data_IF_784508435006
#
_entry.id   IF_784508435006
#
_cell.length_a   1.000
_cell.length_b   1.000
_cell.length_c   1.000
_cell.angle_alpha   90.00
_cell.angle_beta   90.00
_cell.angle_gamma   90.00
#
_symmetry.space_group_name_H-M   'P 1'
#
loop_
_entity.id
_entity.type
_entity.pdbx_description
1 polymer ?
#
# COMPACT_ATOMS: atom_id res chain seq x y z
N UNK A 1 -14.06 -18.39 -7.98
CA UNK A 1 -13.02 -18.22 -8.40
C UNK A 1 -13.06 -17.52 -9.91
N UNK A 2 -13.43 -16.54 -10.21
CA UNK A 2 -13.62 -15.25 -11.12
C UNK A 2 -11.93 -15.66 -12.25
N UNK A 3 -11.75 -16.91 -13.31
CA UNK A 3 -10.33 -16.82 -13.88
C UNK A 3 -10.73 -15.67 -15.03
N UNK A 4 -10.14 -14.76 -14.76
CA UNK A 4 -10.50 -13.79 -16.00
C UNK A 4 -9.33 -14.22 -16.62
N UNK A 5 -8.99 -14.35 -18.49
CA UNK A 5 -7.75 -14.81 -18.80
C UNK A 5 -7.27 -13.67 -19.19
N UNK A 6 -6.22 -13.39 -18.54
CA UNK A 6 -5.41 -11.79 -18.70
C UNK A 6 -4.09 -12.38 -19.50
N UNK A 7 -3.88 -11.57 -20.83
CA UNK A 7 -2.52 -11.85 -21.05
C UNK A 7 -1.70 -10.55 -20.80
N UNK A 8 -0.34 -11.38 -20.82
CA UNK A 8 0.60 -10.58 -19.68
C UNK A 8 0.58 -9.55 -20.79
N UNK A 9 1.24 -8.23 -19.89
CA UNK A 9 1.30 -6.77 -20.25
C UNK A 9 2.88 -6.53 -21.07
N UNK A 10 4.24 -7.69 -20.69
CA UNK A 10 4.93 -8.13 -20.74
C UNK A 10 5.66 -8.42 -21.86
N UNK A 11 4.78 -9.71 -22.32
CA UNK A 11 5.10 -10.96 -23.07
C UNK A 11 3.93 -11.41 -24.63
N UNK A 12 3.01 -10.37 -24.25
CA UNK A 12 1.51 -10.75 -24.63
C UNK A 12 0.62 -12.01 -24.82
N UNK A 13 1.60 -13.24 -23.83
CA UNK A 13 0.72 -14.59 -23.92
C UNK A 13 0.00 -14.73 -22.65
N UNK A 14 -0.97 -15.47 -22.93
CA UNK A 14 -2.21 -15.32 -22.35
C UNK A 14 -1.71 -16.29 -21.17
N UNK A 15 -2.59 -17.06 -20.05
CA UNK A 15 -2.31 -17.41 -18.96
C UNK A 15 -1.59 -16.70 -17.75
N UNK A 16 -1.91 -15.20 -17.77
CA UNK A 16 -1.26 -14.38 -17.02
C UNK A 16 -1.76 -15.22 -15.30
N UNK A 17 -1.40 -15.52 -14.32
CA UNK A 17 -2.03 -16.05 -13.05
C UNK A 17 -1.86 -14.52 -12.28
N UNK A 18 -3.48 -14.10 -12.11
CA UNK A 18 -3.85 -13.34 -11.13
C UNK A 18 -4.44 -14.05 -9.69
N UNK A 19 -3.72 -13.38 -8.99
CA UNK A 19 -4.45 -13.90 -7.28
C UNK A 19 -4.80 -12.33 -6.70
N UNK A 20 -6.27 -12.39 -6.40
CA UNK A 20 -6.68 -11.46 -5.55
C UNK A 20 -7.23 -11.69 -4.29
N UNK A 21 -6.48 -11.44 -2.95
CA UNK A 21 -6.83 -11.97 -1.80
C UNK A 21 -7.40 -10.85 -1.04
N UNK A 22 -8.72 -10.95 -0.59
CA UNK A 22 -8.89 -9.77 0.36
C UNK A 22 -8.25 -10.27 1.75
N UNK A 23 -7.69 -9.41 2.81
CA UNK A 23 -6.85 -9.46 4.13
C UNK A 23 -7.89 -8.59 5.02
N UNK A 24 -7.83 -8.90 5.63
CA UNK A 24 -8.46 -8.17 6.81
C UNK A 24 -6.96 -7.58 7.99
N UNK A 25 -6.26 -6.80 7.93
CA UNK A 25 -5.38 -6.04 8.78
C UNK A 25 -6.07 -5.40 9.76
N UNK A 26 -5.73 -5.84 10.97
CA UNK A 26 -6.51 -4.89 12.43
C UNK A 26 -5.66 -3.85 12.33
N UNK A 27 -6.76 -2.80 12.86
CA UNK A 27 -6.97 -1.29 12.58
C UNK A 27 -6.75 -0.54 11.88
N UNK A 28 -7.05 -1.14 10.56
CA UNK A 28 -6.65 -0.95 8.85
C UNK A 28 -8.07 -1.35 8.08
N UNK A 29 -9.07 -2.24 8.81
CA UNK A 29 -9.64 -2.42 7.83
C UNK A 29 -9.30 -3.26 6.54
N UNK A 30 -10.24 -3.72 5.56
CA UNK A 30 -10.13 -4.78 4.93
C UNK A 30 -9.06 -4.41 3.51
N UNK A 31 -8.05 -5.11 3.19
CA UNK A 31 -6.88 -4.94 2.25
C UNK A 31 -7.18 -5.60 0.83
N UNK A 32 -7.38 -5.60 -0.43
CA UNK A 32 -7.00 -6.73 -1.49
C UNK A 32 -5.03 -6.32 -1.79
N UNK A 33 -5.02 -7.72 -1.41
CA UNK A 33 -3.54 -8.48 -2.07
C UNK A 33 -3.52 -8.95 -3.39
N UNK A 34 -3.43 -7.96 -4.22
CA UNK A 34 -2.85 -8.06 -5.27
C UNK A 34 -1.70 -8.79 -6.03
N UNK A 35 -1.43 -10.23 -6.91
CA UNK A 35 -0.01 -10.91 -6.95
C UNK A 35 -0.57 -11.24 -8.77
N UNK A 36 0.30 -10.61 -9.74
CA UNK A 36 0.12 -11.35 -10.95
C UNK A 36 1.37 -12.02 -10.94
N UNK A 37 1.46 -12.85 -11.84
CA UNK A 37 2.82 -14.06 -12.19
C UNK A 37 2.30 -14.47 -13.85
N UNK A 38 3.54 -14.12 -14.33
CA UNK A 38 3.17 -14.73 -15.73
C UNK A 38 4.38 -16.43 -16.25
N UNK A 39 3.89 -17.23 -15.90
CA UNK A 39 4.71 -18.69 -16.31
C UNK A 39 5.72 -18.57 -17.96
N UNK A 40 5.27 -17.47 -18.63
CA UNK A 40 5.95 -17.61 -19.77
C UNK A 40 6.75 -16.81 -19.41
N UNK A 41 6.99 -15.51 -19.50
CA UNK A 41 8.70 -14.23 -19.14
C UNK A 41 9.00 -14.68 -17.79
N UNK A 42 8.44 -14.61 -16.58
CA UNK A 42 8.66 -14.22 -15.64
C UNK A 42 8.19 -13.36 -14.77
N UNK A 43 7.72 -12.31 -16.04
CA UNK A 43 6.71 -10.99 -15.05
C UNK A 43 5.78 -11.57 -13.82
N UNK A 44 6.60 -10.31 -12.78
CA UNK A 44 5.88 -10.63 -11.43
C UNK A 44 5.44 -9.09 -10.69
N UNK A 45 4.54 -9.03 -10.61
CA UNK A 45 3.34 -7.70 -10.04
C UNK A 45 3.03 -7.87 -8.67
N UNK A 46 3.13 -7.40 -8.10
CA UNK A 46 2.30 -7.54 -6.56
C UNK A 46 2.28 -5.91 -5.97
N UNK A 47 0.69 -5.80 -5.15
CA UNK A 47 0.01 -4.56 -5.04
C UNK A 47 -0.81 -4.88 -3.81
N UNK A 48 -1.05 -3.83 -3.49
CA UNK A 48 -1.90 -3.71 -2.01
C UNK A 48 -3.03 -2.67 -2.35
N UNK A 49 -4.01 -2.76 -2.59
CA UNK A 49 -5.06 -1.98 -2.70
C UNK A 49 -5.86 -1.39 -1.19
N UNK A 50 -6.12 -0.63 -0.65
CA UNK A 50 -7.18 -0.28 0.24
C UNK A 50 -8.25 -0.54 0.01
N UNK A 51 -9.66 -1.75 -0.08
CA UNK A 51 -11.31 -1.29 -0.10
C UNK A 51 -11.82 -0.71 0.86
N UNK A 52 -11.09 -0.59 2.30
CA UNK A 52 -11.68 0.46 3.39
C UNK A 52 -11.56 1.97 3.17
N UNK A 53 -11.73 2.97 3.61
CA UNK A 53 -11.13 4.23 3.82
C UNK A 53 -11.52 4.85 4.69
N UNK A 54 -11.27 5.39 6.06
CA UNK A 54 -12.08 5.85 7.25
C UNK A 54 -12.04 7.13 7.08
N UNK A 55 -12.89 8.09 7.37
CA UNK A 55 -12.69 9.83 7.49
C UNK A 55 -11.20 10.59 7.39
N UNK A 56 -11.07 11.40 7.27
CA UNK A 56 -9.82 11.75 7.65
C UNK A 56 -9.35 12.09 8.99
N UNK A 57 -7.68 11.50 9.27
CA UNK A 57 -7.55 11.88 10.53
C UNK A 57 -6.17 12.65 10.53
N UNK A 58 -6.47 13.12 11.55
CA UNK A 58 -5.13 14.13 11.78
C UNK A 58 -4.35 13.56 13.39
N UNK A 59 -2.81 13.07 13.60
CA UNK A 59 -2.66 12.39 14.90
C UNK A 59 -1.32 13.71 14.90
N UNK A 60 -1.09 14.19 16.14
CA UNK A 60 -0.08 14.77 16.30
C UNK A 60 0.67 13.96 17.81
N UNK A 61 2.05 13.31 17.82
CA UNK A 61 2.85 13.21 18.53
C UNK A 61 3.90 13.88 19.29
N UNK A 62 4.01 14.29 20.61
CA UNK A 62 4.91 14.89 21.16
C UNK A 62 6.06 13.92 21.43
N UNK A 63 7.07 14.49 21.48
CA UNK A 63 8.25 13.53 21.66
C UNK A 63 9.00 14.34 22.78
N UNK A 64 9.46 13.53 24.30
CA UNK A 64 9.57 13.78 25.24
C UNK A 64 10.86 12.98 25.66
N UNK A 65 11.10 11.53 25.16
CA UNK A 65 12.42 10.87 25.41
C UNK A 65 13.01 10.23 24.19
N UNK A 66 14.14 9.78 24.80
CA UNK A 66 14.85 9.00 23.14
C UNK A 66 13.78 7.83 23.06
N UNK A 67 13.01 6.99 23.58
CA UNK A 67 12.32 5.45 23.44
C UNK A 67 11.72 6.66 22.35
N UNK A 68 10.77 7.60 22.33
CA UNK A 68 9.98 7.84 21.82
C UNK A 68 10.16 7.98 19.85
N UNK A 69 11.59 7.89 19.59
CA UNK A 69 12.38 8.12 18.85
C UNK A 69 12.05 6.48 17.61
N UNK A 70 11.62 5.71 18.70
CA UNK A 70 11.64 4.29 18.00
C UNK A 70 9.91 4.08 17.49
N UNK A 71 9.19 5.10 17.55
CA UNK A 71 7.52 5.39 17.37
C UNK A 71 7.14 4.74 15.56
N UNK A 72 6.37 4.04 15.58
CA UNK A 72 6.22 3.38 14.34
C UNK A 72 5.38 4.59 13.51
N UNK A 73 5.16 5.06 12.87
CA UNK A 73 4.35 5.68 12.10
C UNK A 73 4.01 5.25 11.05
N UNK A 74 2.67 4.71 11.39
CA UNK A 74 1.96 4.37 9.50
C UNK A 74 1.10 5.23 8.63
N UNK A 75 0.99 5.43 7.71
CA UNK A 75 0.19 6.78 6.93
C UNK A 75 -0.33 6.09 5.42
N UNK A 76 -1.30 6.36 5.36
CA UNK A 76 -1.53 6.49 4.14
C UNK A 76 -0.71 7.26 2.54
N UNK A 77 -1.22 7.16 1.48
CA UNK A 77 -0.54 7.17 0.34
C UNK A 77 -0.28 8.76 0.13
N UNK A 78 -1.59 9.22 0.43
CA UNK A 78 -2.68 10.50 0.87
C UNK A 78 -2.20 11.03 1.97
N UNK A 79 -1.41 10.87 3.01
CA UNK A 79 -0.74 11.42 3.62
C UNK A 79 -0.12 12.52 4.08
N UNK A 80 0.18 13.49 4.83
CA UNK A 80 1.03 14.48 5.15
C UNK A 80 1.56 14.48 6.91
N UNK A 81 2.83 14.44 6.37
CA UNK A 81 4.00 14.15 8.05
C UNK A 81 4.71 15.59 7.93
N UNK A 82 4.31 16.55 8.84
CA UNK A 82 5.01 17.73 9.43
C UNK A 82 5.80 17.78 11.01
N UNK A 83 7.37 17.88 10.77
CA UNK A 83 7.89 18.08 12.12
C UNK A 83 8.88 19.31 11.96
N UNK A 84 7.91 20.27 12.81
CA UNK A 84 7.68 21.47 13.13
C UNK A 84 9.58 22.08 13.54
N UNK A 85 9.86 21.74 14.43
CA UNK A 85 10.98 21.89 15.14
C UNK A 85 12.30 21.61 14.18
N UNK A 86 12.07 20.34 13.35
CA UNK A 86 13.02 20.06 12.25
C UNK A 86 12.96 20.80 10.77
N UNK A 87 11.66 21.33 10.68
CA UNK A 87 11.53 22.21 9.35
C UNK A 87 10.63 21.10 8.54
N UNK A 88 10.62 19.86 8.56
CA UNK A 88 10.09 18.88 8.01
C UNK A 88 8.66 18.74 7.61
N UNK A 89 8.71 18.93 6.21
CA UNK A 89 7.26 18.81 5.70
C UNK A 89 7.12 17.38 4.46
N UNK A 90 6.45 16.51 4.72
CA UNK A 90 6.67 15.55 4.19
C UNK A 90 5.26 15.24 3.10
N UNK A 91 4.85 15.48 1.94
CA UNK A 91 3.75 15.45 1.61
C UNK A 91 3.42 14.00 0.24
N UNK A 92 2.51 13.53 -0.23
CA UNK A 92 2.11 12.85 -1.06
C UNK A 92 2.89 13.01 -1.72
N UNK A 93 3.19 11.74 -3.01
CA UNK A 93 4.55 11.45 -3.96
C UNK A 93 3.13 11.66 -5.22
N UNK A 94 3.92 12.13 -6.13
CA UNK A 94 3.02 12.69 -7.32
C UNK A 94 2.46 11.42 -7.79
N UNK A 95 2.41 10.11 -7.40
CA UNK A 95 1.64 8.80 -8.10
C UNK A 95 0.88 8.31 -6.88
N UNK A 96 0.40 8.95 -5.81
CA UNK A 96 -0.39 8.78 -4.27
C UNK A 96 -1.86 9.31 -4.41
#
# INVERSE_FOLDING_TARGET
MTVKEVNCPVCSKPGLELREVPYEVPGFGTMLIISMMCPHCGFKHRDVLCLEFGEPRRYEFVVEKPEDLKARVVRSSSATIRIPELGVLIEPGPMA
#
